data_IF_689143973242
#
_entry.id   IF_689143973242
#
_cell.length_a   1.000
_cell.length_b   1.000
_cell.length_c   1.000
_cell.angle_alpha   90.00
_cell.angle_beta   90.00
_cell.angle_gamma   90.00
#
_symmetry.space_group_name_H-M   'P 1'
#
loop_
_entity.id
_entity.type
_entity.pdbx_description
1 polymer ?
#
# COMPACT_ATOMS: atom_id res chain seq x y z
N UNK A 1 -12.61 6.14 4.52
CA UNK A 1 -12.87 5.16 5.55
C UNK A 1 -13.95 4.84 5.93
N UNK A 2 -15.45 5.22 5.68
CA UNK A 2 -16.51 4.60 5.76
C UNK A 2 -16.91 3.42 4.28
N UNK A 3 -16.28 3.84 3.19
CA UNK A 3 -16.35 3.34 2.20
C UNK A 3 -15.86 1.71 2.25
N UNK A 4 -14.67 2.12 2.92
CA UNK A 4 -13.74 0.59 3.07
C UNK A 4 -14.27 -0.25 4.37
N UNK A 5 -14.48 -0.08 5.24
CA UNK A 5 -15.74 -0.74 6.24
C UNK A 5 -16.85 -1.83 5.77
N UNK A 6 -17.33 -1.10 4.75
CA UNK A 6 -18.75 -1.07 3.81
C UNK A 6 -18.25 -2.23 3.25
N UNK A 7 -17.40 -2.25 2.47
CA UNK A 7 -16.85 -3.20 1.58
C UNK A 7 -16.16 -4.02 2.12
N UNK A 8 -16.12 -4.11 3.12
CA UNK A 8 -15.27 -5.28 4.16
C UNK A 8 -16.04 -5.90 4.86
N UNK A 9 -17.71 -5.76 5.16
CA UNK A 9 -18.45 -6.11 6.08
C UNK A 9 -18.83 -7.65 5.40
N UNK A 10 -18.70 -8.34 3.94
CA UNK A 10 -19.00 -9.43 4.05
C UNK A 10 -18.21 -10.29 4.40
N UNK A 11 -16.68 -9.72 4.47
CA UNK A 11 -15.93 -10.20 5.79
C UNK A 11 -15.88 -10.92 6.86
N UNK A 12 -16.09 -10.11 7.40
CA UNK A 12 -16.10 -9.95 8.71
C UNK A 12 -15.98 -11.22 9.75
N UNK A 13 -16.91 -11.81 9.37
CA UNK A 13 -17.70 -13.07 9.77
C UNK A 13 -16.41 -14.40 9.46
N UNK A 14 -16.13 -14.30 8.36
CA UNK A 14 -15.08 -15.21 8.30
C UNK A 14 -13.51 -14.82 8.74
N UNK A 15 -13.30 -13.90 8.58
CA UNK A 15 -12.16 -13.04 9.32
C UNK A 15 -12.33 -13.06 11.12
N UNK A 16 -13.50 -13.42 11.79
CA UNK A 16 -13.54 -13.63 13.18
C UNK A 16 -13.37 -15.01 13.53
N UNK A 17 -13.80 -15.84 12.81
CA UNK A 17 -13.59 -17.50 12.65
C UNK A 17 -12.17 -17.32 12.46
N UNK A 18 -11.08 -17.17 11.86
CA UNK A 18 -9.88 -17.42 11.58
C UNK A 18 -8.89 -16.31 12.87
N UNK A 19 -9.24 -15.82 13.19
CA UNK A 19 -8.82 -14.96 14.43
C UNK A 19 -8.68 -15.74 15.86
N UNK A 20 -9.08 -16.95 15.82
CA UNK A 20 -9.32 -17.69 17.34
C UNK A 20 -8.27 -19.29 16.58
N UNK A 21 -7.54 -18.98 15.26
CA UNK A 21 -6.78 -20.20 14.99
C UNK A 21 -5.03 -19.22 14.69
N UNK A 22 -4.93 -18.23 15.08
CA UNK A 22 -3.75 -17.61 15.60
C UNK A 22 -2.63 -18.29 15.89
N UNK A 23 -1.71 -18.83 15.31
CA UNK A 23 -0.69 -19.06 15.23
C UNK A 23 0.57 -18.01 15.68
N UNK A 24 1.59 -17.69 16.32
CA UNK A 24 2.59 -16.76 15.87
C UNK A 24 4.03 -18.00 15.90
N UNK A 25 4.34 -17.85 15.16
CA UNK A 25 5.24 -18.82 14.24
C UNK A 25 6.32 -17.83 13.26
N UNK A 26 7.44 -18.65 13.47
CA UNK A 26 8.77 -18.20 12.39
C UNK A 26 8.20 -17.85 10.85
N UNK A 27 8.33 -16.71 10.35
CA UNK A 27 7.84 -15.85 9.23
C UNK A 27 7.99 -17.52 8.06
N UNK A 28 6.65 -18.33 7.50
CA UNK A 28 7.37 -18.89 6.68
C UNK A 28 7.51 -18.49 4.91
N UNK A 29 8.63 -18.34 4.76
CA UNK A 29 9.12 -17.79 3.31
C UNK A 29 8.87 -18.98 2.23
N UNK A 30 8.32 -20.12 2.31
CA UNK A 30 8.62 -21.19 1.13
C UNK A 30 7.34 -20.15 0.67
N UNK A 31 5.72 -19.81 0.95
CA UNK A 31 5.04 -19.44 0.54
C UNK A 31 5.26 -18.62 -0.35
N UNK A 32 6.20 -17.39 -0.14
CA UNK A 32 6.87 -16.57 -1.46
C UNK A 32 7.35 -17.19 -2.42
N UNK A 33 7.96 -18.34 -2.21
CA UNK A 33 8.87 -19.20 -3.70
C UNK A 33 7.18 -19.56 -4.69
N UNK A 34 5.96 -19.03 -4.24
CA UNK A 34 4.98 -19.95 -4.79
C UNK A 34 4.72 -18.22 -5.45
N UNK A 35 4.54 -17.16 -5.25
CA UNK A 35 4.24 -15.84 -5.48
C UNK A 35 4.33 -15.36 -6.95
N UNK A 36 3.73 -14.84 -7.30
CA UNK A 36 4.60 -14.40 -8.86
C UNK A 36 5.46 -13.07 -8.30
N UNK A 37 6.57 -12.84 -9.37
CA UNK A 37 7.16 -11.66 -8.98
C UNK A 37 6.81 -10.09 -9.24
N UNK A 38 5.22 -9.88 -9.81
CA UNK A 38 4.63 -9.01 -9.78
C UNK A 38 4.18 -8.67 -8.20
N UNK A 39 3.57 -9.80 -7.45
CA UNK A 39 3.32 -9.22 -5.97
C UNK A 39 4.62 -9.48 -5.16
N UNK A 40 5.99 -9.76 -5.68
CA UNK A 40 6.83 -9.56 -4.87
C UNK A 40 7.52 -8.18 -5.44
N UNK A 41 7.24 -7.53 -6.62
CA UNK A 41 7.64 -6.21 -6.95
C UNK A 41 6.88 -5.48 -6.34
N UNK A 42 5.45 -5.41 -6.24
CA UNK A 42 4.49 -4.94 -5.46
C UNK A 42 4.91 -4.90 -3.75
N UNK A 43 5.11 -5.78 -3.59
CA UNK A 43 5.50 -5.30 -1.53
C UNK A 43 7.00 -5.10 -1.89
N UNK A 44 8.25 -5.10 -2.40
CA UNK A 44 9.06 -4.18 -2.31
C UNK A 44 9.01 -2.87 -2.84
N UNK A 45 8.14 -2.54 -3.72
CA UNK A 45 7.96 -0.72 -3.72
C UNK A 45 7.20 -0.37 -2.82
N UNK A 46 6.02 -1.17 -1.97
CA UNK A 46 5.49 -0.76 -0.69
C UNK A 46 6.34 -0.88 0.47
N UNK A 47 6.74 -1.32 0.55
CA UNK A 47 8.50 -1.64 1.69
C UNK A 47 9.05 -0.25 1.78
N UNK A 48 9.62 -0.19 0.41
CA UNK A 48 10.32 0.97 -0.14
C UNK A 48 9.44 2.46 0.23
N UNK A 49 8.60 2.33 -0.04
CA UNK A 49 7.45 3.21 -0.16
C UNK A 49 7.68 3.86 1.36
N UNK A 50 7.09 3.20 2.28
CA UNK A 50 6.42 3.37 3.59
C UNK A 50 8.07 3.56 4.39
N UNK A 51 9.03 3.12 4.21
CA UNK A 51 10.09 3.15 4.83
C UNK A 51 10.51 4.71 5.03
N UNK A 52 10.91 4.73 3.23
CA UNK A 52 11.37 6.36 2.56
C UNK A 52 10.13 7.24 3.13
N UNK A 53 9.06 7.13 2.97
CA UNK A 53 7.77 7.92 3.51
C UNK A 53 7.97 8.35 4.74
N UNK A 54 8.26 7.38 5.50
CA UNK A 54 8.27 7.98 7.10
C UNK A 54 9.72 8.71 7.32
N UNK A 55 10.48 8.17 6.52
CA UNK A 55 11.61 9.44 6.66
C UNK A 55 11.39 10.42 6.32
N UNK A 56 10.60 10.76 5.43
CA UNK A 56 10.30 12.23 4.91
C UNK A 56 9.76 12.87 6.23
N UNK A 57 8.58 11.98 6.81
CA UNK A 57 7.93 12.97 7.74
C UNK A 57 8.78 13.23 8.67
N UNK A 58 9.39 12.95 9.05
CA UNK A 58 10.53 13.25 10.46
C UNK A 58 11.35 14.54 9.82
N UNK A 59 11.81 14.42 8.34
CA UNK A 59 12.92 15.53 8.14
C UNK A 59 12.41 16.99 7.47
N UNK A 60 13.24 17.72 7.56
CA UNK A 60 12.88 19.06 7.27
C UNK A 60 12.26 19.11 5.80
N UNK A 61 11.29 19.71 5.62
CA UNK A 61 10.77 19.77 4.65
C UNK A 61 10.99 20.91 3.19
N UNK A 62 11.33 20.84 2.04
CA UNK A 62 12.00 21.21 1.01
C UNK A 62 13.61 21.57 1.14
N UNK A 63 14.05 20.71 2.12
CA UNK A 63 15.42 20.54 1.98
C UNK A 63 16.17 19.60 0.17
N UNK A 64 17.47 19.48 -0.03
CA UNK A 64 17.88 18.96 -0.72
C UNK A 64 17.73 17.31 -0.68
N UNK A 65 17.86 17.36 0.26
CA UNK A 65 17.41 15.51 1.30
C UNK A 65 15.81 14.82 0.74
N UNK A 66 14.84 15.95 1.37
CA UNK A 66 13.31 15.82 1.23
C UNK A 66 12.95 15.64 0.02
N UNK A 67 13.87 16.27 -0.86
CA UNK A 67 13.44 16.37 -2.69
C UNK A 67 13.85 15.17 -3.29
N UNK A 68 14.89 14.43 -2.79
CA UNK A 68 15.76 13.18 -2.93
C UNK A 68 15.22 12.40 -3.27
N UNK A 69 14.89 11.92 -1.51
CA UNK A 69 14.10 11.25 -1.29
C UNK A 69 12.74 11.15 -1.41
N UNK A 70 11.91 12.30 -1.74
CA UNK A 70 10.67 12.55 -2.14
C UNK A 70 10.76 12.08 -3.75
N UNK A 71 11.42 11.85 -4.48
CA UNK A 71 11.32 11.38 -6.06
C UNK A 71 12.00 9.55 -5.50
N UNK A 72 12.81 9.70 -5.32
CA UNK A 72 12.56 7.95 -4.33
C UNK A 72 11.26 7.58 -4.06
N UNK A 73 10.87 8.31 -3.31
CA UNK A 73 9.08 7.52 -2.46
C UNK A 73 8.28 7.73 -3.89
N UNK A 74 8.37 8.55 -4.86
CA UNK A 74 7.09 8.69 -5.75
C UNK A 74 7.38 7.19 -6.84
N UNK A 75 8.57 7.25 -7.30
CA UNK A 75 9.35 5.93 -8.07
C UNK A 75 8.80 4.40 -7.06
N UNK A 76 8.82 4.48 -5.95
CA UNK A 76 8.57 3.46 -5.19
C UNK A 76 6.94 3.47 -5.10
N UNK A 77 6.42 4.16 -4.91
CA UNK A 77 4.47 4.35 -5.05
C UNK A 77 4.16 4.31 -6.40
N UNK A 78 4.94 4.54 -7.45
CA UNK A 78 4.29 4.57 -8.80
C UNK A 78 4.52 2.57 -8.82
N UNK A 79 5.95 2.09 -8.76
CA UNK A 79 5.92 0.62 -8.17
C UNK A 79 5.01 0.04 -8.37
N UNK A 80 4.65 0.37 -6.51
CA UNK A 80 3.57 -0.29 -6.10
C UNK A 80 1.95 -0.20 -6.62
N UNK A 81 1.99 1.01 -6.95
CA UNK A 81 0.33 1.19 -7.28
C UNK A 81 0.33 0.63 -8.87
N UNK A 82 1.17 0.72 -10.00
CA UNK A 82 1.19 0.01 -10.97
C UNK A 82 1.17 -1.33 -10.99
N UNK A 83 2.02 -2.01 -10.20
CA UNK A 83 2.09 -3.92 -9.93
C UNK A 83 0.55 -4.32 -9.66
N UNK A 84 0.70 -3.33 -8.66
CA UNK A 84 -1.01 -3.79 -7.77
C UNK A 84 -2.14 -4.12 -8.79
N UNK A 85 -2.34 -3.40 -10.11
CA UNK A 85 -3.00 -2.98 -10.74
C UNK A 85 -3.59 -4.54 -11.68
N UNK A 86 -1.88 -5.37 -11.84
CA UNK A 86 -2.23 -6.56 -12.07
C UNK A 86 -2.46 -7.22 -11.18
N UNK A 87 -2.42 -7.39 -10.36
CA UNK A 87 -2.45 -8.46 -9.04
C UNK A 87 -4.11 -8.71 -8.79
N UNK A 88 -4.58 -9.86 -10.16
CA UNK A 88 -5.61 -10.45 -9.22
C UNK A 88 -5.94 -11.26 -8.60
N UNK A 89 -7.20 -12.19 -8.14
CA UNK A 89 -7.43 -13.55 -7.62
C UNK A 89 -7.70 -13.28 -6.05
N UNK A 90 -7.81 -11.71 -5.59
CA UNK A 90 -8.56 -11.91 -4.45
C UNK A 90 -9.93 -11.67 -4.50
N UNK A 91 -10.84 -11.29 -5.33
CA UNK A 91 -12.01 -11.47 -5.58
C UNK A 91 -12.66 -12.84 -7.26
N UNK A 92 -11.88 -13.36 -7.57
CA UNK A 92 -11.57 -14.48 -8.50
C UNK A 92 -11.47 -13.58 -9.89
N UNK A 93 -10.43 -13.24 -10.32
CA UNK A 93 -10.35 -12.39 -11.75
C UNK A 93 -11.43 -11.35 -11.51
N UNK A 94 -11.64 -10.67 -11.00
CA UNK A 94 -12.46 -9.35 -10.68
C UNK A 94 -11.52 -8.11 -10.82
N UNK A 95 -11.91 -6.90 -10.68
CA UNK A 95 -11.68 -5.67 -10.26
C UNK A 95 -12.16 -5.82 -8.87
N UNK A 96 -11.07 -5.44 -7.66
CA UNK A 96 -11.48 -5.20 -6.42
C UNK A 96 -11.59 -3.29 -6.09
N UNK A 97 -12.13 -3.26 -4.86
CA UNK A 97 -11.61 -1.81 -4.08
C UNK A 97 -10.62 -1.43 -4.36
N UNK A 98 -9.40 -2.35 -4.21
CA UNK A 98 -8.06 -1.47 -4.00
C UNK A 98 -7.79 -1.57 -5.60
N UNK A 99 -7.74 -2.25 -6.44
CA UNK A 99 -7.59 -1.51 -7.81
C UNK A 99 -8.21 -0.24 -7.99
N UNK A 100 -8.98 0.14 -7.54
CA UNK A 100 -9.72 1.56 -7.42
C UNK A 100 -8.74 2.68 -6.75
N UNK A 101 -8.09 2.06 -5.34
CA UNK A 101 -7.23 2.85 -4.79
C UNK A 101 -5.69 2.86 -5.38
N UNK A 102 -5.03 1.69 -6.53
CA UNK A 102 -4.15 1.94 -6.89
C UNK A 102 -4.43 2.86 -8.66
N UNK A 103 -5.48 2.86 -8.99
CA UNK A 103 -5.75 3.89 -10.35
C UNK A 103 -5.71 5.04 -9.86
N UNK A 104 -6.20 5.58 -8.33
CA UNK A 104 -6.06 7.05 -8.00
C UNK A 104 -4.93 7.26 -7.60
N UNK A 105 -4.33 6.27 -6.92
CA UNK A 105 -2.69 6.82 -7.13
C UNK A 105 -1.60 7.14 -8.17
N UNK A 106 -1.93 6.26 -9.25
CA UNK A 106 -1.07 6.59 -10.30
C UNK A 106 -1.95 7.75 -10.68
N UNK A 107 -2.71 8.18 -10.90
CA UNK A 107 -3.38 9.93 -11.18
C UNK A 107 -3.05 10.77 -10.20
N UNK A 108 -2.88 10.80 -8.85
CA UNK A 108 -2.78 11.20 -7.94
C UNK A 108 -1.61 11.58 -7.76
N UNK A 109 -0.53 10.56 -8.12
CA UNK A 109 1.23 11.04 -8.21
C UNK A 109 1.41 12.51 -9.01
N UNK A 110 1.19 12.50 -9.99
CA UNK A 110 1.55 12.81 -11.09
C UNK A 110 1.11 14.46 -10.73
N UNK A 111 -0.23 14.79 -10.20
CA UNK A 111 -1.22 15.69 -9.98
C UNK A 111 -0.33 16.29 -8.88
N UNK A 112 0.16 15.20 -7.82
CA UNK A 112 0.77 15.77 -6.58
C UNK A 112 2.52 16.72 -7.10
N UNK A 113 2.75 16.35 -8.21
CA UNK A 113 4.05 16.72 -8.43
C UNK A 113 3.85 18.07 -9.50
N UNK A 114 2.69 18.31 -10.35
CA UNK A 114 2.75 19.35 -10.37
C UNK A 114 1.99 20.53 -9.95
N UNK A 115 1.51 20.29 -8.65
CA UNK A 115 0.88 21.04 -7.42
C UNK A 115 2.12 21.69 -7.13
N UNK A 116 2.74 21.06 -6.59
CA UNK A 116 4.56 21.23 -6.04
C UNK A 116 5.32 21.83 -7.36
N UNK A 117 5.16 21.85 -8.17
CA UNK A 117 5.97 22.51 -9.71
C UNK A 117 4.99 24.14 -9.78
N UNK A 118 4.21 24.20 -9.06
CA UNK A 118 3.02 25.48 -9.02
C UNK A 118 2.89 25.81 -7.94
N UNK A 119 3.69 25.72 -7.11
CA UNK A 119 3.79 26.48 -5.63
C UNK A 119 2.75 25.92 -4.86
N UNK A 120 1.78 25.62 -5.08
CA UNK A 120 0.14 24.75 -4.31
C UNK A 120 1.23 23.70 -3.12
N UNK A 121 1.82 24.30 -1.72
CA UNK A 121 2.49 23.33 -1.37
C UNK A 121 1.76 22.92 -0.72
N UNK A 122 0.57 23.15 -0.11
CA UNK A 122 -0.90 22.70 0.45
C UNK A 122 -1.57 21.61 -0.07
N UNK A 123 -1.76 21.56 -1.20
CA UNK A 123 -2.37 20.75 -2.25
C UNK A 123 -1.13 19.52 -2.55
N UNK A 124 0.25 19.86 -2.56
CA UNK A 124 0.59 18.89 -2.68
C UNK A 124 0.87 18.05 -1.58
N UNK A 125 1.35 18.80 -0.08
CA UNK A 125 1.14 18.08 1.25
C UNK A 125 0.34 17.01 1.40
N UNK A 126 -1.18 17.93 1.07
CA UNK A 126 -2.07 16.81 1.28
C UNK A 126 -2.32 15.48 0.11
N UNK A 127 -2.32 15.62 -0.72
CA UNK A 127 -1.97 14.78 -1.55
C UNK A 127 -1.11 13.45 -1.17
N UNK A 128 0.51 14.29 -1.23
CA UNK A 128 1.38 12.95 -0.28
C UNK A 128 0.54 12.16 1.00
N UNK A 129 0.30 13.39 2.03
CA UNK A 129 0.03 12.67 3.22
C UNK A 129 -0.98 11.68 3.11
N UNK A 130 -2.01 12.05 2.01
CA UNK A 130 -3.05 11.31 2.26
C UNK A 130 -2.78 9.54 1.02
N UNK A 131 -2.33 9.75 0.35
CA UNK A 131 -1.38 8.45 -0.21
C UNK A 131 -0.50 7.74 0.71
N UNK A 132 0.38 8.45 1.83
CA UNK A 132 1.02 7.61 2.44
C UNK A 132 -0.14 6.97 3.58
N UNK A 133 -1.19 7.86 4.09
CA UNK A 133 -1.85 7.27 5.48
C UNK A 133 -2.51 6.43 4.68
N UNK A 134 -3.49 6.27 3.16
CA UNK A 134 -4.56 5.67 3.24
C UNK A 134 -3.94 4.78 2.27
N UNK A 135 -2.73 4.91 0.97
CA UNK A 135 -2.33 4.22 0.25
C UNK A 135 -1.56 2.59 0.91
N UNK A 136 -0.58 2.85 1.97
CA UNK A 136 0.20 2.40 2.54
C UNK A 136 0.15 1.90 4.21
N UNK A 137 -0.44 2.90 5.47
CA UNK A 137 -0.62 2.62 6.09
C UNK A 137 -2.24 2.06 6.71
N UNK A 138 -2.91 2.18 5.68
CA UNK A 138 -4.53 1.65 5.59
C UNK A 138 -4.29 -0.05 4.92
N UNK A 139 -4.17 0.90 3.58
CA UNK A 139 -4.00 -0.48 2.97
C UNK A 139 -3.03 -1.49 3.07
N UNK A 140 -1.64 -1.11 3.72
CA UNK A 140 -0.90 -2.31 4.20
C UNK A 140 -1.47 -2.93 5.45
N UNK A 141 -1.92 -2.16 6.38
CA UNK A 141 -2.61 -3.01 7.49
C UNK A 141 -3.60 -4.03 7.10
N UNK A 142 -4.31 -3.93 5.85
CA UNK A 142 -5.29 -4.53 5.64
C UNK A 142 -5.13 -6.07 5.02
N UNK A 143 -3.87 -5.99 4.78
CA UNK A 143 -2.87 -7.02 3.94
C UNK A 143 -1.89 -8.07 5.31
N UNK A 144 -2.68 -7.86 6.62
CA UNK A 144 -2.45 -8.48 7.88
C UNK A 144 -3.92 -9.18 8.53
N UNK A 145 -5.00 -9.13 7.38
CA UNK A 145 -5.85 -9.61 7.40
C UNK A 145 -5.93 -11.35 6.96
N UNK A 146 -6.64 -11.70 7.77
CA UNK A 146 -6.81 -13.87 7.61
C UNK A 146 -6.94 -14.16 6.45
N UNK A 147 -6.20 -14.83 5.28
CA UNK A 147 -6.54 -15.13 4.14
C UNK A 147 -5.93 -14.20 3.10
N UNK A 148 -4.98 -13.20 3.72
CA UNK A 148 -4.30 -12.92 3.01
C UNK A 148 -2.70 -12.87 3.27
N UNK A 149 -1.57 -13.21 2.22
CA UNK A 149 -0.05 -13.27 1.96
C UNK A 149 0.59 -12.94 3.48
N UNK A 150 0.37 -11.87 3.75
CA UNK A 150 1.27 -11.27 4.97
C UNK A 150 0.63 -11.82 6.28
N UNK A 151 -0.45 -11.54 6.26
CA UNK A 151 -1.12 -13.00 7.20
C UNK A 151 -0.95 -14.39 7.63
N UNK A 152 -1.15 -14.88 6.43
CA UNK A 152 -0.36 -16.17 5.99
C UNK A 152 1.39 -16.32 6.47
N UNK A 153 1.89 -15.77 5.82
CA UNK A 153 3.48 -15.34 6.62
C UNK A 153 3.96 -15.35 7.63
N UNK A 154 3.06 -15.02 8.39
CA UNK A 154 3.14 -14.54 9.70
C UNK A 154 2.69 -15.21 11.05
N UNK A 155 1.11 -15.48 10.86
CA UNK A 155 0.26 -15.91 11.65
C UNK A 155 -0.82 -16.97 11.43
N UNK A 156 -0.26 -17.73 10.03
CA UNK A 156 -1.38 -18.48 9.36
C UNK A 156 -0.63 -20.31 9.70
#
# INVERSE_FOLDING_TARGET
IGILVVAMWPFFPAMFRRLGDISLHAPDWSLWGRVSWIVKLHVAGAVSALVIGTIILFRRKGSGLHKTLGWSWVIAMAVAAISSLWITGLNGDSWSIIHLLSGWTVIALPMAIWAIRNRKVEAHRRAMTGMFVGGLLVAGALTFLPGRLMFETFFG
#
